data_IF_374757552804
#
_entry.id   IF_374757552804
#
_cell.length_a   1.000
_cell.length_b   1.000
_cell.length_c   1.000
_cell.angle_alpha   90.00
_cell.angle_beta   90.00
_cell.angle_gamma   90.00
#
_symmetry.space_group_name_H-M   'P 1'
#
loop_
_entity.id
_entity.type
_entity.pdbx_description
1 polymer ?
#
# COMPACT_ATOMS: atom_id res chain seq x y z
N UNK A 1 -6.82 8.68 0.78
CA UNK A 1 -6.64 7.52 0.23
C UNK A 1 -5.68 7.52 -1.02
N UNK A 2 -4.94 8.57 -1.25
CA UNK A 2 -4.69 8.81 -2.44
C UNK A 2 -3.14 8.52 -2.12
N UNK A 3 -2.64 8.81 -0.95
CA UNK A 3 -1.48 8.25 -0.62
C UNK A 3 -1.08 6.70 -1.09
N UNK A 4 -2.07 6.10 -0.46
CA UNK A 4 -1.57 4.45 -0.48
C UNK A 4 -2.20 4.45 -2.17
N UNK A 5 -3.03 4.98 -2.73
CA UNK A 5 -2.43 4.74 -4.08
C UNK A 5 -1.48 4.68 -4.82
N UNK A 6 -0.82 5.83 -4.52
CA UNK A 6 0.51 6.58 -5.05
C UNK A 6 1.41 5.24 -5.07
N UNK A 7 1.47 4.92 -3.68
CA UNK A 7 2.21 4.13 -3.17
C UNK A 7 2.34 2.59 -3.94
N UNK A 8 0.85 1.80 -3.97
CA UNK A 8 0.26 1.01 -4.96
C UNK A 8 0.59 0.64 -6.36
N UNK A 9 0.62 2.09 -6.47
CA UNK A 9 1.44 2.22 -7.73
C UNK A 9 2.29 2.31 -8.40
N UNK A 10 3.34 2.97 -7.37
CA UNK A 10 4.74 2.83 -7.54
C UNK A 10 5.68 1.43 -7.95
N UNK A 11 6.96 1.80 -8.13
CA UNK A 11 7.54 0.93 -9.00
C UNK A 11 8.37 0.25 -7.64
N UNK A 12 7.95 0.20 -6.38
CA UNK A 12 8.53 -0.08 -5.12
C UNK A 12 7.88 -1.91 -4.79
N UNK A 13 8.78 -2.38 -4.84
CA UNK A 13 8.57 -3.63 -4.95
C UNK A 13 7.72 -3.90 -3.47
N UNK A 14 7.05 -5.15 -4.06
CA UNK A 14 5.86 -5.31 -2.99
C UNK A 14 6.37 -6.47 -1.54
N UNK A 15 7.63 -7.06 -2.01
CA UNK A 15 8.13 -7.21 -0.96
C UNK A 15 9.05 -6.20 0.36
N UNK A 16 9.51 -5.32 -0.53
CA UNK A 16 9.69 -3.80 0.51
C UNK A 16 8.67 -3.19 0.92
N UNK A 17 7.34 -3.10 0.49
CA UNK A 17 6.14 -2.56 1.28
C UNK A 17 6.00 -4.24 2.46
N UNK A 18 6.12 -4.85 1.81
CA UNK A 18 5.87 -5.89 3.01
C UNK A 18 6.38 -5.89 4.30
N UNK A 19 7.72 -6.08 4.07
CA UNK A 19 9.18 -5.64 5.18
C UNK A 19 8.69 -4.36 5.98
N UNK A 20 8.50 -3.50 5.39
CA UNK A 20 7.85 -1.82 6.08
C UNK A 20 6.74 -1.74 6.60
N UNK A 21 5.89 -2.51 6.22
CA UNK A 21 4.31 -1.88 6.41
C UNK A 21 3.71 -3.32 7.12
N UNK A 22 4.25 -4.13 7.07
CA UNK A 22 3.80 -5.29 7.47
C UNK A 22 2.84 -6.16 6.93
N UNK A 23 1.99 -5.29 5.53
CA UNK A 23 0.87 -5.71 4.98
C UNK A 23 1.26 -6.87 3.52
N UNK A 24 0.73 -7.86 4.03
CA UNK A 24 0.89 -8.98 2.95
C UNK A 24 1.12 -8.87 1.94
N UNK A 25 2.08 -9.20 0.71
CA UNK A 25 2.52 -8.57 -0.43
C UNK A 25 1.98 -9.46 -1.56
N UNK A 26 0.94 -10.59 -1.14
CA UNK A 26 -0.74 -10.82 -1.70
C UNK A 26 -1.34 -9.68 -1.54
N UNK A 27 -1.54 -8.78 -0.88
CA UNK A 27 -2.46 -7.61 -1.11
C UNK A 27 -2.29 -6.88 -1.19
N UNK A 28 -0.85 -6.49 -1.48
CA UNK A 28 -0.53 -5.29 -2.58
C UNK A 28 -0.54 -5.98 -3.83
N UNK A 29 -0.06 -7.48 -4.33
CA UNK A 29 -0.45 -7.91 -5.49
C UNK A 29 -1.78 -8.19 -5.87
N UNK A 30 -2.89 -7.98 -4.95
CA UNK A 30 -4.33 -7.90 -5.61
C UNK A 30 -4.98 -6.38 -5.66
N UNK A 31 -4.27 -5.72 -5.00
CA UNK A 31 -4.12 -4.04 -5.05
C UNK A 31 -4.05 -3.40 -6.70
N UNK A 32 -2.85 -3.65 -6.93
CA UNK A 32 -2.52 -3.07 -8.15
C UNK A 32 -3.50 -4.23 -9.16
N UNK A 33 -3.78 -5.51 -9.05
CA UNK A 33 -4.51 -5.82 -9.68
C UNK A 33 -5.81 -5.48 -10.06
N UNK A 34 -6.23 -4.53 -9.33
CA UNK A 34 -8.00 -4.29 -9.23
C UNK A 34 -8.55 -5.20 -8.82
N UNK A 35 -8.24 -6.35 -8.01
CA UNK A 35 -9.11 -7.34 -7.31
C UNK A 35 -9.54 -6.93 -6.03
N UNK A 36 -8.50 -6.00 -5.40
CA UNK A 36 -8.83 -5.64 -3.93
C UNK A 36 -8.73 -4.33 -4.26
N UNK A 37 -9.86 -3.44 -3.94
CA UNK A 37 -10.61 -2.25 -3.81
C UNK A 37 -9.73 -1.40 -2.63
N UNK A 38 -8.49 -0.33 -2.99
CA UNK A 38 -8.61 0.09 -1.83
C UNK A 38 -9.25 0.97 -1.14
N UNK A 39 -10.46 1.18 -1.25
CA UNK A 39 -11.26 1.99 -0.85
C UNK A 39 -11.91 1.19 0.32
N UNK A 40 -11.60 -0.13 0.54
CA UNK A 40 -12.70 -0.89 1.41
C UNK A 40 -11.40 -1.75 2.37
N UNK A 41 -10.15 -1.11 2.61
CA UNK A 41 -9.11 -1.14 3.59
C UNK A 41 -9.96 -0.90 4.78
N UNK A 42 -9.33 -1.88 5.92
CA UNK A 42 -9.43 -1.34 6.87
C UNK A 42 -8.56 -0.68 7.58
N UNK A 43 -8.96 0.37 8.28
CA UNK A 43 -8.12 1.48 8.79
C UNK A 43 -6.48 0.94 9.27
N UNK A 44 -6.15 0.04 9.76
CA UNK A 44 -4.99 -0.35 9.83
C UNK A 44 -4.04 -0.55 8.88
N UNK A 45 -4.66 -1.36 8.30
CA UNK A 45 -3.43 -1.50 6.71
C UNK A 45 -3.56 -0.07 6.24
N UNK A 46 -4.81 0.84 5.58
CA UNK A 46 -4.50 1.78 5.56
C UNK A 46 -3.68 3.02 5.74
N UNK A 47 -3.64 2.87 7.21
CA UNK A 47 -3.09 3.67 7.98
C UNK A 47 -1.55 2.96 7.74
N UNK A 48 -0.94 1.92 8.20
CA UNK A 48 0.56 1.47 7.70
C UNK A 48 0.68 2.07 6.07
N UNK A 49 -0.04 1.58 5.49
CA UNK A 49 0.28 1.98 3.55
C UNK A 49 0.21 3.63 3.62
N UNK A 50 -0.13 4.23 4.59
CA UNK A 50 -0.08 5.71 4.46
C UNK A 50 0.85 6.29 4.94
N UNK A 51 1.06 5.73 6.32
CA UNK A 51 2.19 6.63 7.07
C UNK A 51 3.99 5.99 6.20
N UNK A 52 4.22 4.68 5.67
CA UNK A 52 5.04 4.72 4.83
C UNK A 52 4.78 5.68 3.50
N UNK A 53 4.29 5.18 2.87
CA UNK A 53 3.75 6.67 1.80
C UNK A 53 4.17 7.78 2.31
N UNK A 54 4.01 8.23 3.03
CA UNK A 54 4.40 9.53 3.70
C UNK A 54 6.14 9.57 4.11
N UNK A 55 6.49 8.45 4.52
CA UNK A 55 7.92 8.20 4.88
C UNK A 55 8.78 8.33 3.76
N UNK A 56 8.19 7.97 2.46
CA UNK A 56 9.50 7.88 1.66
C UNK A 56 9.14 9.43 0.35
N UNK A 57 8.43 9.67 0.79
CA UNK A 57 8.30 11.24 0.36
C UNK A 57 6.75 11.14 -0.66
N UNK A 58 5.46 10.33 -0.47
CA UNK A 58 4.30 10.88 -1.70
C UNK A 58 3.57 11.97 -0.72
N UNK A 59 3.13 12.80 -1.50
CA UNK A 59 2.18 13.97 -1.18
C UNK A 59 1.20 13.74 -1.58
#
# INVERSE_FOLDING_TARGET
MRLVTNLINSNISGYSIESETGVPRNNISLMRNGKRKIKNLNVKTAYKLSEYAKSIGFK
#
